data_IF_389005160076
#
_entry.id   IF_389005160076
#
_cell.length_a   1.000
_cell.length_b   1.000
_cell.length_c   1.000
_cell.angle_alpha   90.00
_cell.angle_beta   90.00
_cell.angle_gamma   90.00
#
_symmetry.space_group_name_H-M   'P 1'
#
loop_
_entity.id
_entity.type
_entity.pdbx_description
1 polymer ?
#
# COMPACT_ATOMS: atom_id res chain seq x y z
N UNK A 1 14.91 -9.14 10.86
CA UNK A 1 13.89 -8.71 9.26
C UNK A 1 13.96 -7.15 8.96
N UNK A 2 14.15 -6.67 7.84
CA UNK A 2 14.23 -5.63 7.73
C UNK A 2 12.54 -5.29 7.14
N UNK A 3 12.32 -3.99 7.57
CA UNK A 3 10.94 -3.55 6.76
C UNK A 3 11.34 -2.80 5.53
N UNK A 4 10.44 -3.07 5.07
CA UNK A 4 10.53 -2.49 3.46
C UNK A 4 8.90 -1.39 2.92
N UNK A 5 9.55 -0.57 2.58
CA UNK A 5 8.34 0.23 2.34
C UNK A 5 8.41 0.26 0.32
N UNK A 6 6.98 0.07 -0.23
CA UNK A 6 6.79 0.20 -1.53
C UNK A 6 5.66 1.08 -1.68
N UNK A 7 5.43 1.87 -2.87
CA UNK A 7 4.34 2.81 -2.89
C UNK A 7 4.94 4.15 -3.98
N UNK A 8 3.94 5.19 -4.17
CA UNK A 8 3.92 6.25 -4.48
C UNK A 8 3.50 7.24 -3.84
N UNK A 9 4.60 8.33 -3.91
CA UNK A 9 4.51 10.11 -2.90
C UNK A 9 3.95 11.11 -4.22
N UNK A 10 3.35 12.04 -3.46
CA UNK A 10 3.33 13.20 -4.25
C UNK A 10 4.91 13.81 -4.74
N UNK A 11 5.74 13.73 -4.22
CA UNK A 11 7.04 13.68 -4.29
C UNK A 11 7.42 13.32 -5.36
N UNK A 12 7.26 12.16 -5.79
CA UNK A 12 8.00 11.04 -7.18
C UNK A 12 6.98 11.08 -8.48
N UNK A 13 5.50 11.14 -7.53
CA UNK A 13 4.17 10.64 -8.49
C UNK A 13 3.05 11.71 -8.46
N UNK A 14 2.52 11.84 -10.15
CA UNK A 14 1.36 12.89 -9.96
C UNK A 14 0.32 12.33 -9.60
N UNK A 15 -0.92 13.20 -9.33
CA UNK A 15 -2.36 12.88 -8.42
C UNK A 15 -3.01 11.82 -8.95
N UNK A 16 -2.79 11.66 -10.64
CA UNK A 16 -3.61 11.20 -11.25
C UNK A 16 -3.10 9.51 -11.43
N UNK A 17 -2.00 9.16 -11.19
CA UNK A 17 -1.28 7.85 -11.13
C UNK A 17 -1.47 7.52 -9.77
N UNK A 18 -1.48 8.75 -8.75
CA UNK A 18 -1.44 7.97 -7.00
C UNK A 18 -2.86 7.57 -6.80
N UNK A 19 -4.21 8.76 -7.42
CA UNK A 19 -5.24 7.97 -7.83
C UNK A 19 -5.76 6.48 -8.22
N UNK A 20 -5.10 5.95 -9.11
CA UNK A 20 -5.13 4.87 -9.58
C UNK A 20 -4.99 3.98 -8.89
N UNK A 21 -3.89 4.09 -7.58
CA UNK A 21 -3.66 3.02 -6.53
C UNK A 21 -4.50 3.34 -5.20
N UNK A 22 -4.92 4.52 -5.47
CA UNK A 22 -5.94 4.25 -3.90
C UNK A 22 -6.68 3.20 -3.45
N UNK A 23 -6.15 2.52 -2.18
CA UNK A 23 -7.06 1.94 -1.94
C UNK A 23 -8.44 2.38 -0.97
N UNK A 24 -9.51 1.81 -1.57
CA UNK A 24 -11.11 1.88 -0.97
C UNK A 24 -10.64 1.37 0.74
N UNK A 25 -11.53 1.30 1.64
CA UNK A 25 -11.43 1.26 3.02
C UNK A 25 -11.66 -0.34 3.15
N UNK A 26 -12.87 -0.31 2.51
CA UNK A 26 -13.49 -1.63 2.06
C UNK A 26 -12.57 -2.62 1.46
N UNK A 27 -11.41 -2.70 0.76
CA UNK A 27 -10.56 -3.58 0.00
C UNK A 27 -9.29 -3.47 0.88
N UNK A 28 -9.00 -2.64 2.00
CA UNK A 28 -8.02 -2.69 2.84
C UNK A 28 -7.68 -4.59 3.11
N UNK A 29 -8.92 -5.05 4.07
CA UNK A 29 -8.44 -6.39 5.00
C UNK A 29 -8.50 -7.26 3.86
N UNK A 30 -9.05 -7.49 2.49
CA UNK A 30 -8.58 -8.41 2.01
C UNK A 30 -7.42 -8.52 1.28
N UNK A 31 -7.06 -7.06 0.74
CA UNK A 31 -5.35 -6.88 0.43
C UNK A 31 -4.65 -7.38 1.21
N UNK A 32 -4.76 -6.75 2.56
CA UNK A 32 -3.45 -7.63 3.82
C UNK A 32 -3.81 -8.72 3.90
N UNK A 33 -4.98 -9.39 3.67
CA UNK A 33 -4.65 -11.19 3.80
C UNK A 33 -4.40 -11.46 2.53
N UNK A 34 -4.30 -11.14 1.23
CA UNK A 34 -3.77 -11.47 0.59
C UNK A 34 -2.50 -11.70 0.32
N UNK A 35 -1.52 -10.43 0.94
CA UNK A 35 0.08 -10.11 1.05
C UNK A 35 0.45 -11.54 2.03
N UNK A 36 -0.50 -11.57 3.01
CA UNK A 36 -0.25 -12.79 4.07
C UNK A 36 -0.37 -13.99 3.48
N UNK A 37 -1.77 -14.97 2.29
CA UNK A 37 -2.03 -15.75 2.18
C UNK A 37 -1.02 -16.66 1.22
N UNK A 38 -0.19 -14.86 0.34
CA UNK A 38 0.58 -15.14 -0.53
C UNK A 38 2.09 -15.49 -0.13
N UNK A 39 2.45 -15.32 0.97
CA UNK A 39 3.79 -15.55 1.76
C UNK A 39 4.68 -14.45 1.71
N UNK A 40 3.62 -12.98 0.90
CA UNK A 40 4.67 -11.69 0.39
C UNK A 40 5.42 -11.08 2.07
N UNK A 41 4.38 -11.34 2.79
CA UNK A 41 4.81 -10.29 4.04
C UNK A 41 3.73 -11.04 5.40
N UNK A 42 4.66 -11.63 6.50
CA UNK A 42 3.75 -11.73 7.83
C UNK A 42 2.86 -10.92 8.65
N UNK A 43 3.59 -9.54 8.19
CA UNK A 43 2.73 -8.45 8.70
C UNK A 43 2.63 -7.18 7.42
N UNK A 44 1.72 -6.48 7.06
CA UNK A 44 2.40 -5.18 6.52
C UNK A 44 0.61 -4.47 7.40
N UNK A 45 1.18 -3.02 6.52
CA UNK A 45 0.68 -1.96 7.02
C UNK A 45 0.07 -1.39 5.31
N UNK A 46 -1.04 -0.49 4.86
CA UNK A 46 -1.06 -0.28 3.87
C UNK A 46 -1.97 1.86 4.57
N UNK A 47 -0.63 2.01 3.91
CA UNK A 47 -1.16 3.94 4.13
C UNK A 47 -1.58 4.38 2.78
N UNK A 48 -2.84 5.07 2.88
CA UNK A 48 -3.19 5.05 1.85
C UNK A 48 -4.30 6.76 1.92
N UNK A 49 -3.57 7.78 1.56
CA UNK A 49 -4.24 9.32 1.64
C UNK A 49 -4.16 9.98 0.29
N UNK A 50 -4.41 11.18 0.12
CA UNK A 50 -4.34 11.95 -0.60
C UNK A 50 -2.94 12.63 -1.06
N UNK A 51 -1.76 12.44 0.11
CA UNK A 51 -0.16 12.44 -0.66
C UNK A 51 0.31 11.36 -1.10
N UNK A 52 -0.05 10.19 -0.90
CA UNK A 52 1.31 8.91 -0.46
C UNK A 52 0.06 7.27 -0.93
N UNK A 53 0.43 6.37 -1.22
CA UNK A 53 0.00 5.28 -1.47
C UNK A 53 1.18 4.45 -0.58
N UNK A 54 1.24 3.81 -0.02
CA UNK A 54 2.22 2.92 0.16
C UNK A 54 2.27 1.82 1.38
N UNK A 55 2.94 1.01 1.20
CA UNK A 55 2.51 -0.45 2.01
C UNK A 55 3.94 -0.86 2.35
N UNK A 56 3.97 -0.94 3.73
CA UNK A 56 4.89 -1.53 4.64
C UNK A 56 4.85 -2.50 5.47
N UNK A 57 6.17 -3.76 4.89
CA UNK A 57 6.11 -5.26 4.91
C UNK A 57 7.28 -5.78 5.63
#
# INVERSE_FOLDING_TARGET
>A
MPIVVTGLSHRTSPVELRERFAFAEAKIPEALQQLRSNGVADEAVILSTCNRVEIYA
#
